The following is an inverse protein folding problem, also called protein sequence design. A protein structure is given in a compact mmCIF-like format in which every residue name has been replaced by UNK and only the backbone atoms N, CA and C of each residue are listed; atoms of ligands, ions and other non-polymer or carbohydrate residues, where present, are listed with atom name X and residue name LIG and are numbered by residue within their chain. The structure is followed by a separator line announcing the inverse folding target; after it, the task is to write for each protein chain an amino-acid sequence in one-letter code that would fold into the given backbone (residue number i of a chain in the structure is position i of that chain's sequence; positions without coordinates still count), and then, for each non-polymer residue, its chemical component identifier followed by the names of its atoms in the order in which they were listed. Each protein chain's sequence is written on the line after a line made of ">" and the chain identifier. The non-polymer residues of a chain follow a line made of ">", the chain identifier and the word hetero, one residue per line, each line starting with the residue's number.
data_IF_111818968563
#
_entry.id   IF_111818968563
#
_cell.length_a   1.000
_cell.length_b   1.000
_cell.length_c   1.000
_cell.angle_alpha   90.00
_cell.angle_beta   90.00
_cell.angle_gamma   90.00
#
_symmetry.space_group_name_H-M   'P 1'
#
loop_
_entity.id
_entity.type
_entity.pdbx_description
1 polymer ?
#
# COMPACT_ATOMS: atom_id res chain seq x y z
N UNK A 1 -73.01 1.58 6.24
CA UNK A 1 -71.92 1.92 6.32
C UNK A 1 -71.05 0.85 5.76
N UNK A 2 -69.91 1.00 4.55
CA UNK A 2 -69.70 0.56 3.86
C UNK A 2 -68.98 -0.30 4.30
N UNK A 3 -68.11 -1.49 4.14
CA UNK A 3 -66.82 -2.50 4.91
C UNK A 3 -66.04 -2.37 3.64
N UNK A 4 -64.68 -1.73 3.90
CA UNK A 4 -63.91 -2.19 3.50
C UNK A 4 -62.42 -3.39 3.50
N UNK A 5 -62.43 -4.21 3.11
CA UNK A 5 -61.42 -5.51 3.41
C UNK A 5 -60.14 -5.30 3.00
N UNK A 6 -59.26 -4.84 4.29
CA UNK A 6 -57.96 -4.91 4.05
C UNK A 6 -56.98 -5.86 3.39
N UNK A 7 -56.56 -5.68 2.39
CA UNK A 7 -55.58 -7.14 2.08
C UNK A 7 -54.11 -6.87 2.77
N UNK A 8 -53.97 -7.83 3.32
CA UNK A 8 -52.88 -8.18 3.95
C UNK A 8 -51.15 -8.93 3.09
N UNK A 9 -50.57 -7.84 2.67
CA UNK A 9 -49.40 -8.36 2.00
C UNK A 9 -48.11 -9.09 2.89
N UNK A 10 -47.63 -10.05 2.32
CA UNK A 10 -46.94 -10.52 3.21
C UNK A 10 -45.54 -10.54 2.27
N UNK A 11 -44.83 -9.85 3.01
CA UNK A 11 -43.38 -9.90 2.34
C UNK A 11 -42.37 -11.14 3.13
N UNK A 12 -41.82 -11.57 1.91
CA UNK A 12 -41.34 -12.53 2.17
C UNK A 12 -39.78 -12.19 2.24
N UNK A 13 -38.87 -12.33 3.55
CA UNK A 13 -37.62 -12.01 3.75
C UNK A 13 -36.79 -12.81 2.91
N UNK A 14 -35.86 -12.33 1.83
CA UNK A 14 -34.78 -13.41 1.28
C UNK A 14 -33.85 -13.40 1.97
N UNK A 15 -33.25 -14.60 2.56
CA UNK A 15 -31.89 -14.31 3.56
C UNK A 15 -30.81 -14.39 2.34
N UNK A 16 -30.23 -13.59 2.26
CA UNK A 16 -28.46 -13.26 1.62
C UNK A 16 -28.11 -14.23 2.12
N UNK A 17 -27.40 -15.37 1.75
CA UNK A 17 -26.19 -16.03 2.13
C UNK A 17 -24.86 -15.11 1.68
N UNK A 18 -24.40 -14.85 2.98
CA UNK A 18 -23.25 -14.18 2.60
C UNK A 18 -22.00 -15.57 2.43
N UNK A 19 -22.06 -15.84 1.16
CA UNK A 19 -21.01 -16.36 0.61
C UNK A 19 -19.48 -15.93 0.69
N UNK A 20 -18.79 -16.67 1.86
CA UNK A 20 -17.43 -16.16 2.50
C UNK A 20 -16.36 -15.72 1.12
N UNK A 21 -16.09 -14.25 1.16
CA UNK A 21 -15.37 -13.83 -0.31
C UNK A 21 -13.71 -14.70 0.26
N UNK A 22 -13.82 -15.98 -0.67
CA UNK A 22 -12.59 -16.60 -0.81
C UNK A 22 -11.39 -15.23 -0.82
N UNK A 23 -10.62 -15.16 0.15
CA UNK A 23 -9.32 -14.63 -0.20
C UNK A 23 -8.78 -15.48 -1.28
N UNK A 24 -8.79 -14.54 -2.03
CA UNK A 24 -8.16 -15.22 -3.66
C UNK A 24 -6.24 -14.63 -3.38
N UNK A 25 -5.73 -15.39 -1.94
CA UNK A 25 -4.26 -14.83 -2.23
C UNK A 25 -3.52 -16.17 -3.45
N UNK A 26 -3.53 -15.52 -4.65
CA UNK A 26 -3.31 -16.91 -5.82
C UNK A 26 -1.62 -17.10 -4.95
N UNK A 27 -1.08 -16.60 -4.33
CA UNK A 27 0.49 -16.83 -3.73
C UNK A 27 0.60 -17.93 -2.36
N UNK A 28 -0.73 -17.65 -1.39
CA UNK A 28 -0.93 -18.19 0.04
C UNK A 28 0.06 -17.47 0.62
N UNK A 29 0.46 -15.98 0.30
CA UNK A 29 1.73 -15.52 1.28
C UNK A 29 1.07 -13.83 0.98
N UNK A 30 1.41 -13.40 2.58
CA UNK A 30 1.65 -12.04 2.61
C UNK A 30 2.82 -11.53 3.00
N UNK A 31 2.97 -10.29 2.43
CA UNK A 31 4.33 -9.42 2.44
C UNK A 31 3.78 -7.97 3.65
N UNK A 32 4.39 -8.18 4.81
CA UNK A 32 3.88 -6.62 5.72
C UNK A 32 5.40 -5.43 5.59
N UNK A 33 4.87 -4.27 5.74
CA UNK A 33 5.62 -3.53 5.21
C UNK A 33 5.43 -2.26 6.87
N UNK A 34 6.13 -2.97 7.48
CA UNK A 34 6.24 -2.93 9.06
C UNK A 34 7.20 -1.23 9.58
N UNK A 35 6.30 -0.58 10.25
CA UNK A 35 6.90 0.94 10.48
C UNK A 35 7.54 1.98 9.50
N UNK A 36 6.94 2.35 8.78
CA UNK A 36 6.81 2.84 7.78
C UNK A 36 6.58 4.26 8.04
N UNK A 37 7.96 5.15 7.55
CA UNK A 37 7.59 6.23 7.95
C UNK A 37 8.34 7.13 7.00
N UNK A 38 8.63 8.32 6.68
CA UNK A 38 8.72 9.43 6.01
C UNK A 38 9.69 10.36 6.59
N UNK A 39 11.10 11.17 6.55
CA UNK A 39 11.23 12.41 7.13
C UNK A 39 12.01 12.97 5.88
N UNK A 40 11.80 14.13 5.55
CA UNK A 40 12.06 15.15 4.47
C UNK A 40 13.31 15.99 5.22
N UNK A 41 13.90 16.58 5.02
CA UNK A 41 14.77 17.58 5.47
C UNK A 41 13.83 19.07 4.66
N UNK A 42 14.41 20.03 5.96
CA UNK A 42 13.90 21.30 6.09
C UNK A 42 13.31 22.25 4.36
N UNK A 43 14.60 21.99 3.67
CA UNK A 43 14.20 22.52 2.11
C UNK A 43 13.41 21.67 0.93
N UNK A 44 12.94 20.34 1.62
CA UNK A 44 12.00 19.09 1.11
C UNK A 44 13.43 18.77 -0.08
N UNK A 45 14.46 18.72 -0.51
CA UNK A 45 15.48 17.96 -1.47
C UNK A 45 15.48 16.78 -1.09
N UNK A 46 15.59 16.77 0.10
CA UNK A 46 15.97 15.13 0.34
C UNK A 46 14.57 14.32 1.67
N UNK A 47 14.21 13.28 1.31
CA UNK A 47 12.78 12.59 1.93
C UNK A 47 13.67 11.22 2.03
N UNK A 48 13.98 10.70 3.37
CA UNK A 48 14.01 8.87 3.63
C UNK A 48 12.92 8.84 3.98
N UNK A 49 12.56 7.46 3.18
CA UNK A 49 11.75 6.62 3.90
C UNK A 49 12.27 5.11 4.67
N UNK A 50 11.81 5.12 5.69
CA UNK A 50 12.33 4.07 6.56
C UNK A 50 11.17 3.05 7.04
N UNK A 51 11.38 1.57 6.75
CA UNK A 51 10.35 1.01 6.89
C UNK A 51 11.22 -0.90 6.81
N UNK A 52 10.33 -2.06 7.16
CA UNK A 52 10.66 -3.79 6.95
C UNK A 52 10.17 -3.60 5.95
N UNK A 53 10.66 -4.94 4.75
CA UNK A 53 9.62 -5.73 4.33
C UNK A 53 9.74 -7.13 5.32
N UNK A 54 8.81 -7.14 5.46
CA UNK A 54 8.69 -8.83 6.44
C UNK A 54 7.62 -10.16 5.52
N UNK A 55 8.53 -10.80 4.50
CA UNK A 55 7.88 -12.07 4.06
C UNK A 55 7.04 -12.90 4.79
N UNK A 56 7.47 -12.82 5.71
CA UNK A 56 6.98 -13.86 7.39
C UNK A 56 7.62 -15.75 6.29
N UNK A 57 8.83 -15.96 5.97
CA UNK A 57 9.45 -16.68 5.80
C UNK A 57 9.71 -17.27 6.62
N UNK A 58 9.79 -18.72 6.73
CA UNK A 58 10.19 -19.28 8.07
C UNK A 58 12.21 -18.96 8.21
N UNK A 59 12.50 -18.45 9.36
CA UNK A 59 14.18 -18.39 9.71
C UNK A 59 14.05 -17.13 9.14
N UNK A 60 13.24 -16.05 8.14
CA UNK A 60 14.23 -14.85 7.41
C UNK A 60 13.82 -13.88 8.41
N UNK A 61 14.30 -12.68 8.97
CA UNK A 61 13.98 -11.26 9.60
C UNK A 61 13.71 -10.80 8.49
N UNK A 62 12.86 -10.01 9.29
CA UNK A 62 12.33 -8.73 8.01
C UNK A 62 13.94 -7.87 7.80
N UNK A 63 13.46 -7.53 5.94
CA UNK A 63 14.31 -6.66 5.73
C UNK A 63 14.38 -5.06 5.81
N UNK A 64 15.49 -4.34 6.95
CA UNK A 64 15.78 -3.18 6.91
C UNK A 64 15.84 -2.50 5.27
N UNK A 65 14.78 -1.24 5.28
CA UNK A 65 14.78 -0.47 3.73
C UNK A 65 15.09 1.35 4.56
N UNK A 66 15.95 1.65 4.27
CA UNK A 66 16.38 3.24 4.36
C UNK A 66 16.49 3.98 2.71
N UNK A 67 15.20 4.27 2.24
CA UNK A 67 15.31 4.69 0.72
C UNK A 67 15.17 5.90 0.65
N UNK A 68 16.28 6.38 -0.28
CA UNK A 68 16.41 8.31 -0.72
C UNK A 68 15.35 8.67 -1.81
N UNK A 69 14.73 9.42 -1.47
CA UNK A 69 14.18 10.05 -2.66
C UNK A 69 14.59 11.55 -2.69
N UNK A 70 15.59 11.88 -3.67
CA UNK A 70 15.98 13.58 -4.24
C UNK A 70 15.11 14.20 -4.90
N UNK A 71 15.38 15.78 -4.51
CA UNK A 71 14.40 16.73 -5.30
C UNK A 71 15.23 16.23 -6.71
N UNK A 72 14.42 16.80 -7.86
CA UNK A 72 14.28 16.75 -8.99
C UNK A 72 14.59 18.29 -9.34
N UNK A 73 15.06 19.06 -10.76
CA UNK A 73 15.25 20.36 -11.22
C UNK A 73 13.66 21.03 -10.93
N UNK A 74 12.48 20.00 -11.45
CA UNK A 74 11.34 20.51 -11.06
C UNK A 74 10.39 20.57 -10.30
N UNK A 75 10.74 19.39 -8.87
CA UNK A 75 10.23 19.03 -7.89
C UNK A 75 10.48 18.59 -7.27
N UNK A 76 10.21 18.66 -6.07
CA UNK A 76 10.68 18.43 -4.27
C UNK A 76 10.92 17.17 -4.23
N UNK A 77 11.70 16.89 -3.19
CA UNK A 77 12.02 15.21 -3.21
C UNK A 77 10.61 14.29 -2.22
N UNK A 78 9.53 15.15 -1.52
CA UNK A 78 8.45 14.54 -1.21
C UNK A 78 7.50 14.02 -2.36
N UNK A 79 7.43 14.80 -3.72
CA UNK A 79 6.81 14.55 -5.03
C UNK A 79 7.50 14.00 -5.84
N UNK A 80 8.83 13.61 -5.48
CA UNK A 80 9.97 13.43 -6.73
C UNK A 80 9.31 11.53 -6.83
N UNK A 81 10.12 11.25 -8.31
CA UNK A 81 10.02 9.79 -8.64
C UNK A 81 10.96 9.50 -7.95
N UNK A 82 11.46 8.49 -7.36
CA UNK A 82 12.78 7.68 -6.65
C UNK A 82 13.33 6.48 -8.09
N UNK A 83 14.37 6.16 -7.78
CA UNK A 83 14.73 5.58 -8.89
C UNK A 83 14.84 4.27 -7.93
N UNK A 84 15.28 3.11 -8.65
CA UNK A 84 15.93 2.20 -8.42
C UNK A 84 16.42 2.09 -6.99
N UNK A 85 16.90 1.49 -6.04
CA UNK A 85 17.74 1.38 -4.95
C UNK A 85 17.38 -0.66 -4.74
N UNK A 86 18.79 -0.68 -4.03
CA UNK A 86 18.65 -2.59 -3.53
C UNK A 86 18.94 -2.43 -2.12
N UNK A 87 18.15 -3.47 -1.14
CA UNK A 87 17.82 -3.80 -0.03
C UNK A 87 18.02 -5.21 0.32
N UNK A 88 18.76 -5.79 0.44
CA UNK A 88 19.02 -7.19 0.60
C UNK A 88 18.71 -7.78 -0.73
N UNK A 89 17.51 -8.87 -0.96
CA UNK A 89 17.21 -9.07 -2.43
C UNK A 89 16.30 -8.05 -3.00
N UNK A 90 15.85 -7.31 -1.81
CA UNK A 90 14.29 -6.53 -2.84
C UNK A 90 15.48 -5.26 -3.61
N UNK A 91 14.47 -4.56 -4.56
CA UNK A 91 14.74 -3.39 -5.11
C UNK A 91 13.64 -2.76 -5.01
N UNK A 92 13.42 -1.36 -4.38
CA UNK A 92 12.77 -0.56 -4.25
C UNK A 92 12.71 0.94 -5.36
N UNK A 93 11.51 0.80 -5.99
CA UNK A 93 11.06 2.54 -6.39
C UNK A 93 10.04 2.99 -6.05
N UNK A 94 9.83 4.16 -6.56
CA UNK A 94 9.00 5.05 -5.90
C UNK A 94 7.70 5.97 -7.28
N UNK A 95 6.59 6.29 -7.10
CA UNK A 95 6.22 6.97 -8.24
C UNK A 95 5.05 7.44 -6.97
N UNK A 96 4.92 9.26 -7.29
CA UNK A 96 4.08 10.22 -6.92
C UNK A 96 3.01 10.55 -7.12
N UNK A 97 1.99 10.91 -7.37
CA UNK A 97 0.70 10.87 -7.79
C UNK A 97 -0.49 12.18 -6.93
N UNK A 98 -0.75 13.15 -7.77
CA UNK A 98 -1.93 13.73 -7.01
C UNK A 98 -3.31 13.69 -7.87
N UNK A 99 -3.31 12.56 -8.87
CA UNK A 99 -4.86 12.50 -9.53
C UNK A 99 -5.78 13.17 -9.17
N UNK A 100 -6.34 13.67 -7.83
CA UNK A 100 -7.23 13.89 -7.12
C UNK A 100 -7.08 14.90 -6.37
N UNK A 101 -5.54 15.87 -6.63
CA UNK A 101 -5.41 17.30 -6.06
C UNK A 101 -4.62 17.05 -4.81
N UNK A 102 -3.74 17.71 -4.32
CA UNK A 102 -2.59 17.43 -3.48
C UNK A 102 -3.17 17.22 -2.52
N UNK A 103 -4.30 17.57 -1.73
CA UNK A 103 -5.19 16.48 -0.13
C UNK A 103 -5.16 15.52 -0.44
N UNK A 104 -5.25 14.61 -1.71
CA UNK A 104 -5.82 13.04 -1.85
C UNK A 104 -4.34 12.55 -2.45
N UNK A 105 -3.23 13.47 -2.49
CA UNK A 105 -1.68 13.14 -2.68
C UNK A 105 -1.06 11.42 -2.46
N UNK A 106 -0.53 10.81 -2.92
CA UNK A 106 -0.02 10.02 -2.55
C UNK A 106 1.51 9.72 -2.73
N UNK A 107 2.29 8.41 -2.51
CA UNK A 107 3.49 7.44 -2.98
C UNK A 107 2.86 6.35 -3.01
N UNK A 108 3.16 5.87 -4.29
CA UNK A 108 2.68 4.31 -4.56
C UNK A 108 5.10 3.87 -4.44
N UNK A 109 5.33 2.75 -3.42
CA UNK A 109 6.34 2.30 -3.34
C UNK A 109 6.21 0.55 -4.40
N UNK A 110 7.11 0.27 -5.37
CA UNK A 110 7.54 -0.85 -5.30
C UNK A 110 8.23 -1.67 -5.27
N UNK A 111 8.12 -2.59 -4.17
CA UNK A 111 9.13 -3.49 -3.68
C UNK A 111 8.84 -4.82 -4.47
N UNK A 112 10.20 -4.89 -5.10
CA UNK A 112 10.22 -5.99 -6.05
C UNK A 112 11.20 -7.13 -5.37
N UNK A 113 10.58 -8.64 -5.43
CA UNK A 113 11.92 -9.70 -5.61
C UNK A 113 12.22 -10.16 -6.58
N UNK A 114 12.88 -9.78 -7.18
CA UNK A 114 13.56 -10.50 -8.93
C UNK A 114 13.85 -11.90 -9.10
N UNK A 115 14.86 -12.23 -7.59
CA UNK A 115 14.92 -13.72 -7.69
C UNK A 115 13.43 -14.33 -7.93
N UNK A 116 12.15 -14.23 -7.03
CA UNK A 116 11.05 -15.02 -6.85
C UNK A 116 10.10 -14.24 -7.78
N UNK A 117 10.41 -13.32 -8.54
CA UNK A 117 9.51 -12.48 -9.97
C UNK A 117 8.49 -12.21 -9.12
N UNK A 118 8.32 -11.64 -7.54
CA UNK A 118 7.35 -11.25 -7.26
C UNK A 118 7.20 -9.91 -6.40
N UNK A 119 5.99 -9.22 -6.47
CA UNK A 119 6.38 -7.83 -5.83
C UNK A 119 5.20 -6.97 -5.13
N UNK A 120 5.16 -6.00 -4.01
CA UNK A 120 3.88 -5.14 -3.95
C UNK A 120 4.38 -3.54 -4.16
N UNK A 121 2.72 -3.30 -3.71
CA UNK A 121 3.15 -1.91 -4.41
C UNK A 121 2.03 -1.02 -3.03
N UNK A 122 2.88 -1.02 -1.86
CA UNK A 122 2.54 -0.34 -0.93
C UNK A 122 2.47 1.04 -1.53
N UNK A 123 1.52 1.53 -0.74
CA UNK A 123 0.86 2.85 -0.60
C UNK A 123 0.56 3.51 0.19
N UNK A 124 1.44 4.84 0.44
CA UNK A 124 0.83 6.15 1.30
C UNK A 124 0.59 7.29 0.95
N UNK A 125 -0.59 7.76 1.25
CA UNK A 125 -1.13 9.06 0.98
C UNK A 125 0.00 10.35 1.87
N UNK A 126 0.28 11.28 1.18
CA UNK A 126 1.35 12.02 1.74
C UNK A 126 0.69 12.81 3.64
N UNK A 127 -0.72 12.83 3.94
CA UNK A 127 -0.91 12.78 5.01
C UNK A 127 -0.51 11.52 6.14
N UNK A 128 -0.70 10.12 5.49
CA UNK A 128 0.11 9.40 6.41
C UNK A 128 1.36 9.59 6.70
N UNK A 129 2.38 9.68 6.25
CA UNK A 129 4.08 10.00 6.42
C UNK A 129 3.93 11.29 6.24
N UNK A 130 3.47 12.63 6.25
CA UNK A 130 3.93 13.58 6.93
C UNK A 130 4.11 13.87 8.09
N UNK A 131 5.19 14.44 8.43
CA UNK A 131 6.15 15.04 10.00
C UNK A 131 6.65 13.98 10.38
N UNK A 132 6.95 12.78 9.95
CA UNK A 132 8.51 12.20 10.16
C UNK A 132 7.74 11.03 11.39
N UNK A 133 6.08 10.43 11.49
CA UNK A 133 5.67 9.65 12.33
C UNK A 133 5.79 8.37 11.96
N UNK A 134 5.36 7.19 12.47
CA UNK A 134 5.49 6.19 12.07
C UNK A 134 4.36 5.80 11.48
N UNK A 135 3.69 5.46 10.84
CA UNK A 135 2.54 5.14 10.04
C UNK A 135 1.78 3.74 10.91
N UNK A 136 0.35 3.92 11.45
CA UNK A 136 -0.03 2.40 11.94
C UNK A 136 -1.32 2.48 11.43
N UNK A 137 -2.09 1.05 11.42
CA UNK A 137 -1.10 -0.06 11.92
C UNK A 137 -0.10 -0.59 10.37
N UNK A 138 0.84 -1.34 10.91
CA UNK A 138 1.44 -1.49 9.88
C UNK A 138 0.74 -2.44 8.27
N UNK A 139 1.12 -2.32 7.46
CA UNK A 139 0.24 -2.61 5.98
C UNK A 139 0.56 -3.92 5.71
N UNK A 140 -0.29 -4.69 5.09
CA UNK A 140 -0.32 -5.92 4.51
C UNK A 140 -0.24 -6.21 2.89
N UNK A 141 0.21 -6.57 1.97
CA UNK A 141 -0.33 -6.63 0.64
C UNK A 141 0.03 -8.32 0.38
N UNK A 142 -0.83 -8.81 -0.52
CA UNK A 142 -0.58 -9.89 -1.29
C UNK A 142 0.17 -9.55 -1.98
N UNK A 143 1.74 -10.31 -2.15
CA UNK A 143 2.12 -10.47 -3.40
C UNK A 143 1.99 -10.59 -5.14
N UNK A 144 1.90 -9.82 -5.56
CA UNK A 144 1.49 -10.28 -7.26
C UNK A 144 2.92 -10.89 -8.29
N UNK A 145 3.04 -11.50 -9.22
CA UNK A 145 3.74 -11.65 -10.02
C UNK A 145 4.85 -10.50 -10.71
N UNK A 146 5.77 -10.03 -10.86
CA UNK A 146 6.23 -9.34 -12.07
C UNK A 146 5.47 -9.19 -13.37
N UNK A 147 5.25 -8.36 -13.88
CA UNK A 147 4.64 -8.15 -15.38
C UNK A 147 5.77 -8.52 -16.05
N UNK A 148 5.54 -10.00 -16.48
CA UNK A 148 6.29 -10.39 -18.06
C UNK A 148 5.88 -9.34 -18.95
N UNK A 149 6.99 -8.70 -20.10
CA UNK A 149 6.40 -8.08 -21.12
C UNK A 149 6.43 -9.14 -22.20
#
# INVERSE_FOLDING_TARGET
>A
MHYYPIFLISAALARVNAAAVRDQNPLGEEWTIESMKRVCNDNDTSCTWTFRVNTHAEGIKPTPVEYIVESTNNTTASRSIGGPSKFGIFTVTSTWRDYFGLEGAWTTLSVIDYGRKLLVYPAYTDKQVQGGEVVKPDQVYVPENVPTQ
#
